data_IF_388545138289
#
_entry.id   IF_388545138289
#
_cell.length_a   1.000
_cell.length_b   1.000
_cell.length_c   1.000
_cell.angle_alpha   90.00
_cell.angle_beta   90.00
_cell.angle_gamma   90.00
#
_symmetry.space_group_name_H-M   'P 1'
#
loop_
_entity.id
_entity.type
_entity.pdbx_description
1 polymer ?
#
# COMPACT_ATOMS: atom_id res chain seq x y z
N UNK A 1 22.65 -11.96 -7.58
CA UNK A 1 21.55 -13.72 -7.34
C UNK A 1 21.62 -13.79 -5.81
N UNK A 2 22.02 -14.23 -5.15
CA UNK A 2 21.53 -14.06 -3.84
C UNK A 2 20.50 -13.76 -3.22
N UNK A 3 20.80 -12.05 -3.29
CA UNK A 3 19.64 -11.05 -2.28
C UNK A 3 18.42 -11.33 -3.52
N UNK A 4 18.40 -11.13 -4.49
CA UNK A 4 17.09 -11.35 -5.31
C UNK A 4 16.43 -12.95 -5.04
N UNK A 5 17.03 -13.85 -4.61
CA UNK A 5 16.93 -14.99 -4.19
C UNK A 5 16.05 -14.49 -2.79
N UNK A 6 16.52 -14.08 -1.59
CA UNK A 6 16.29 -13.51 -0.32
C UNK A 6 15.17 -12.97 -0.32
N UNK A 7 14.77 -11.80 -1.19
CA UNK A 7 14.13 -10.86 -1.44
C UNK A 7 12.78 -11.78 -2.16
N UNK A 8 12.65 -12.45 -2.94
CA UNK A 8 11.65 -13.34 -3.47
C UNK A 8 11.22 -14.52 -2.37
N UNK A 9 12.24 -14.65 -1.81
CA UNK A 9 11.80 -15.67 -0.60
C UNK A 9 11.11 -15.03 0.11
N UNK A 10 11.55 -13.79 0.91
CA UNK A 10 10.68 -12.89 1.95
C UNK A 10 9.25 -12.17 1.21
N UNK A 11 9.19 -12.30 0.07
CA UNK A 11 8.02 -11.58 -0.63
C UNK A 11 7.30 -12.89 -0.99
N UNK A 12 7.57 -14.51 -1.26
CA UNK A 12 7.04 -15.57 -1.25
C UNK A 12 6.71 -16.21 0.06
N UNK A 13 7.19 -15.86 1.14
CA UNK A 13 7.26 -15.89 2.81
C UNK A 13 6.25 -15.23 3.32
N UNK A 14 6.00 -13.87 2.90
CA UNK A 14 4.91 -12.89 2.97
C UNK A 14 3.33 -13.66 2.26
N UNK A 15 3.62 -14.04 1.22
CA UNK A 15 2.66 -14.23 0.54
C UNK A 15 1.99 -15.65 0.81
N UNK A 16 3.45 -16.31 1.75
CA UNK A 16 2.51 -17.55 2.12
C UNK A 16 2.24 -17.50 3.66
N UNK A 17 2.89 -16.57 4.24
CA UNK A 17 2.16 -15.92 5.40
C UNK A 17 0.98 -15.16 5.47
N UNK A 18 0.45 -14.91 3.96
CA UNK A 18 -0.94 -14.03 3.51
C UNK A 18 -2.10 -15.37 3.94
N UNK A 19 -2.49 -14.99 5.51
CA UNK A 19 -3.43 -15.40 6.23
C UNK A 19 -4.73 -14.93 4.90
N UNK A 20 -5.76 -15.80 5.13
CA UNK A 20 -6.85 -16.23 4.31
C UNK A 20 -7.51 -14.47 4.22
N UNK A 21 -7.15 -14.21 5.78
CA UNK A 21 -8.04 -12.65 6.59
C UNK A 21 -7.15 -11.35 5.19
N UNK A 22 -6.25 -11.44 4.44
CA UNK A 22 -5.36 -10.18 3.70
C UNK A 22 -5.92 -9.35 2.89
N UNK A 23 -7.30 -9.96 2.64
CA UNK A 23 -8.28 -9.11 1.76
C UNK A 23 -9.62 -8.93 2.21
N UNK A 24 -9.42 -9.45 3.74
CA UNK A 24 -10.70 -9.42 5.05
C UNK A 24 -10.72 -7.84 4.95
N UNK A 25 -11.94 -7.14 4.89
CA UNK A 25 -12.46 -5.92 5.42
C UNK A 25 -12.40 -5.37 6.55
N UNK A 26 -12.11 -6.59 7.50
CA UNK A 26 -12.26 -6.21 8.96
C UNK A 26 -10.53 -5.97 9.69
N UNK A 27 -9.99 -5.72 8.56
CA UNK A 27 -8.15 -5.68 8.97
C UNK A 27 -8.44 -4.53 9.40
N UNK A 28 -7.82 -3.86 10.79
CA UNK A 28 -7.81 -2.57 11.25
C UNK A 28 -7.05 -1.74 10.63
N UNK A 29 -5.90 -1.99 9.89
CA UNK A 29 -5.38 -0.98 9.11
C UNK A 29 -6.25 -0.92 7.73
N UNK A 30 -6.56 -1.45 7.24
CA UNK A 30 -7.81 -1.66 5.63
C UNK A 30 -8.90 -0.54 6.63
N UNK A 31 -9.46 -0.74 7.48
CA UNK A 31 -10.45 0.01 7.87
C UNK A 31 -9.74 1.33 7.92
N UNK A 32 -8.54 1.55 8.59
CA UNK A 32 -8.14 2.83 9.20
C UNK A 32 -7.76 3.59 7.66
N UNK A 33 -7.53 3.49 6.34
CA UNK A 33 -7.04 3.63 5.70
C UNK A 33 -8.43 3.93 4.88
N UNK A 34 -9.25 2.79 4.90
CA UNK A 34 -10.73 3.21 3.89
C UNK A 34 -11.72 4.72 4.80
N UNK A 35 -11.43 4.61 6.06
CA UNK A 35 -12.33 5.69 6.96
C UNK A 35 -11.44 6.97 6.55
N UNK A 36 -10.65 7.13 6.34
CA UNK A 36 -9.45 8.17 6.05
C UNK A 36 -10.02 8.44 4.02
N UNK A 37 -10.42 7.44 3.63
CA UNK A 37 -10.77 7.90 1.94
C UNK A 37 -11.79 8.40 1.71
N UNK A 38 -13.13 7.63 2.61
CA UNK A 38 -14.53 8.12 2.34
C UNK A 38 -14.61 9.53 3.62
N UNK A 39 -13.83 9.64 4.41
CA UNK A 39 -13.92 11.36 4.95
C UNK A 39 -13.59 11.90 3.74
N UNK A 40 -12.34 11.58 2.93
CA UNK A 40 -11.75 13.03 1.78
C UNK A 40 -13.08 12.85 0.93
N UNK A 41 -13.92 11.49 0.90
CA UNK A 41 -14.95 11.68 -0.43
C UNK A 41 -16.22 12.56 0.36
N UNK A 42 -16.60 12.60 1.60
CA UNK A 42 -17.42 13.25 2.40
C UNK A 42 -17.14 14.70 2.69
N UNK A 43 -15.90 14.97 2.81
CA UNK A 43 -15.44 16.04 2.73
C UNK A 43 -14.95 17.31 1.71
N UNK A 44 -15.58 16.13 0.37
CA UNK A 44 -15.34 16.88 -1.32
C UNK A 44 -14.34 17.15 -1.26
N UNK A 45 -12.46 16.87 -0.49
CA UNK A 45 -11.35 17.04 -0.54
C UNK A 45 -10.90 16.01 -2.29
N UNK A 46 -11.55 14.84 -2.37
CA UNK A 46 -11.29 14.36 -3.21
C UNK A 46 -12.40 13.86 -4.00
N UNK A 47 -12.55 13.13 -5.57
CA UNK A 47 -13.17 12.17 -6.17
C UNK A 47 -12.61 11.15 -6.31
N UNK A 48 -12.95 10.14 -6.48
CA UNK A 48 -12.16 8.55 -6.95
C UNK A 48 -12.66 8.40 -8.00
N UNK A 49 -11.91 8.23 -8.63
CA UNK A 49 -12.45 7.09 -10.03
C UNK A 49 -13.19 5.75 -9.74
N UNK A 50 -12.76 4.80 -8.49
CA UNK A 50 -12.54 3.94 -8.59
C UNK A 50 -13.35 4.04 -6.92
N UNK A 51 -14.10 2.98 -6.58
CA UNK A 51 -14.68 2.77 -5.02
C UNK A 51 -13.85 2.55 -3.78
N UNK A 52 -13.60 3.44 -2.85
CA UNK A 52 -12.95 3.71 -1.73
C UNK A 52 -12.65 2.39 -0.84
N UNK A 53 -12.98 1.04 -1.45
CA UNK A 53 -12.66 -0.52 -0.64
C UNK A 53 -11.49 -0.55 -1.60
N UNK A 54 -12.04 -0.17 -2.86
CA UNK A 54 -10.51 -0.63 -4.16
C UNK A 54 -9.55 0.09 -3.98
N UNK A 55 -9.64 1.27 -3.71
CA UNK A 55 -8.26 2.12 -3.25
C UNK A 55 -8.11 2.02 -2.35
N UNK A 56 -8.45 1.64 -1.30
CA UNK A 56 -7.77 1.27 0.16
C UNK A 56 -6.63 0.19 -0.12
N UNK A 57 -7.06 -1.06 -1.17
CA UNK A 57 -6.30 -2.22 -1.04
C UNK A 57 -5.23 -2.27 -1.58
N UNK A 58 -5.48 -0.74 -2.71
CA UNK A 58 -4.40 -1.15 -3.62
C UNK A 58 -3.74 0.06 -3.38
N UNK A 59 -3.73 0.78 -2.38
CA UNK A 59 -2.81 2.05 -1.39
C UNK A 59 -2.23 0.86 -0.17
N UNK A 60 -2.93 0.19 0.20
CA UNK A 60 -1.88 -0.79 1.06
C UNK A 60 -1.08 -1.55 0.65
N UNK A 61 -1.11 -2.08 -0.63
CA UNK A 61 -0.69 -3.38 -1.32
C UNK A 61 0.98 -2.39 -2.15
N UNK A 62 0.39 -1.20 -2.61
CA UNK A 62 1.35 -0.46 -2.83
C UNK A 62 2.53 -0.13 -1.46
N UNK A 63 2.15 0.04 -0.73
CA UNK A 63 3.04 0.60 0.57
C UNK A 63 3.94 -0.51 0.87
N UNK A 64 3.06 -1.69 0.93
CA UNK A 64 4.00 -3.29 1.38
C UNK A 64 4.75 -3.25 0.44
N UNK A 65 4.58 -3.36 -0.93
CA UNK A 65 5.62 -3.41 -1.99
C UNK A 65 6.77 -2.11 -1.68
N UNK A 66 6.48 -1.18 -1.42
CA UNK A 66 7.45 0.26 -1.15
C UNK A 66 8.52 -0.19 0.21
N UNK A 67 8.00 -1.09 1.49
CA UNK A 67 8.71 -1.89 2.34
C UNK A 67 9.60 -2.40 2.20
N UNK A 68 9.00 -3.81 0.96
CA UNK A 68 9.68 -4.70 0.88
C UNK A 68 10.98 -4.19 -0.33
N UNK A 69 10.43 -3.40 -1.11
CA UNK A 69 11.92 -2.67 -1.41
C UNK A 69 12.96 -2.34 -0.88
N UNK A 70 12.65 -1.41 0.04
CA UNK A 70 13.50 -0.93 0.59
C UNK A 70 14.35 -2.06 1.39
N UNK A 71 13.87 -3.16 2.17
CA UNK A 71 15.19 -4.04 2.55
C UNK A 71 15.25 -4.76 1.77
N UNK A 72 14.77 -4.97 0.49
CA UNK A 72 15.72 -5.52 -0.81
C UNK A 72 17.30 -4.78 -0.74
N UNK A 73 16.90 -3.29 -0.76
CA UNK A 73 17.64 -2.26 -1.41
C UNK A 73 18.50 -1.91 0.20
N UNK A 74 18.85 -3.07 1.15
CA UNK A 74 19.70 -2.94 2.20
C UNK A 74 19.26 -1.62 2.64
N UNK A 75 17.98 -0.76 2.66
CA UNK A 75 17.92 0.58 3.49
C UNK A 75 18.40 1.56 3.24
N UNK A 76 18.80 0.93 1.68
CA UNK A 76 19.74 2.70 0.73
C UNK A 76 18.87 3.88 0.73
N UNK A 77 17.88 3.90 1.15
CA UNK A 77 17.29 5.01 1.17
C UNK A 77 16.07 5.57 2.01
N UNK A 78 16.41 7.15 2.47
CA UNK A 78 15.17 7.02 3.68
C UNK A 78 13.67 6.83 3.37
N UNK A 79 13.11 5.66 3.74
CA UNK A 79 12.11 5.07 3.79
C UNK A 79 10.50 6.04 3.56
N UNK A 80 10.57 6.85 5.04
CA UNK A 80 9.93 7.88 4.98
C UNK A 80 9.54 8.95 3.93
N UNK A 81 10.60 9.54 3.97
CA UNK A 81 10.56 10.54 2.60
C UNK A 81 10.20 9.89 0.91
N UNK A 82 10.85 8.93 1.01
CA UNK A 82 10.50 7.95 -0.27
C UNK A 82 9.25 7.43 -0.42
N UNK A 83 8.89 7.00 0.40
CA UNK A 83 7.12 6.03 0.84
C UNK A 83 6.07 7.27 0.64
N UNK A 84 6.62 8.70 1.42
CA UNK A 84 5.63 9.62 1.56
C UNK A 84 5.23 10.11 -0.24
N UNK A 85 6.40 10.17 -0.66
CA UNK A 85 6.88 11.07 -2.31
C UNK A 85 5.61 9.56 -3.56
N UNK A 86 6.27 8.56 -2.91
CA UNK A 86 5.05 7.39 -4.01
C UNK A 86 3.86 7.09 -3.51
N UNK A 87 3.72 7.04 -2.94
CA UNK A 87 2.00 7.20 -2.16
C UNK A 87 1.25 7.97 -2.82
N UNK A 88 1.98 9.48 -2.62
CA UNK A 88 1.24 10.67 -3.10
C UNK A 88 0.93 10.54 -3.96
N UNK A 89 1.41 10.21 -5.10
CA UNK A 89 1.67 9.89 -6.95
C UNK A 89 1.22 8.75 -6.95
N UNK A 90 0.83 7.65 -6.41
CA UNK A 90 -0.15 6.59 -6.31
C UNK A 90 -1.58 7.01 -6.07
N UNK A 91 -1.43 7.64 -5.35
CA UNK A 91 -3.08 8.20 -4.90
C UNK A 91 -3.56 9.15 -5.51
N UNK A 92 -2.80 9.98 -6.51
CA UNK A 92 -3.13 10.34 -7.59
C UNK A 92 -3.56 10.04 -8.83
N UNK A 93 -3.06 8.42 -9.26
CA UNK A 93 -4.10 8.22 -10.58
C UNK A 93 -5.35 7.22 -9.97
N UNK A 94 -5.98 7.43 -8.86
CA UNK A 94 -7.64 7.04 -8.32
C UNK A 94 -8.39 8.30 -8.67
N UNK A 95 -7.63 9.38 -8.70
CA UNK A 95 -8.28 11.16 -8.19
C UNK A 95 -9.14 11.33 -9.52
N UNK A 96 -10.49 11.71 -9.34
CA UNK A 96 -10.77 12.19 -10.88
C UNK A 96 -10.49 13.72 -11.02
N UNK A 97 -9.97 13.70 -12.30
CA UNK A 97 -9.62 15.06 -12.92
C UNK A 97 -10.57 16.02 -13.23
#
# INVERSE_FOLDING_TARGET
>A
MKFAKLGRELYVCALHYYDENLFDDTIPLYVKVKEALDECVEKKLYSFNEDTRTVAWELIDFSRGIVFDYYLRQESYDLRSVSAKRMKRYLGTFIEK
#
